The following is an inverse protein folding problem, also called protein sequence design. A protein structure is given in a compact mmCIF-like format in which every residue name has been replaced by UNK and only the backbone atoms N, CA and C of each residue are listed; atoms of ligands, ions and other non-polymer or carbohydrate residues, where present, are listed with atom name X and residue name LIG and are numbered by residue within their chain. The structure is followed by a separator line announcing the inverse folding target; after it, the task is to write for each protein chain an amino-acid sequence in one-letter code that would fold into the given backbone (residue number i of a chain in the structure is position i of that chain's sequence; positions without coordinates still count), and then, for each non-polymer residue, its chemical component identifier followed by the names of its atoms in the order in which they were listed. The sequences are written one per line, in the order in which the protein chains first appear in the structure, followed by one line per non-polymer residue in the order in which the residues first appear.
data_IF_862958113393
#
_entry.id   IF_862958113393
#
_cell.length_a   1.000
_cell.length_b   1.000
_cell.length_c   1.000
_cell.angle_alpha   90.00
_cell.angle_beta   90.00
_cell.angle_gamma   90.00
#
_symmetry.space_group_name_H-M   'P 1'
#
loop_
_entity.id
_entity.type
_entity.pdbx_description
1 polymer ?
#
# COMPACT_ATOMS: atom_id res chain seq x y z
N UNK A 1 -34.11 -23.37 30.63
CA UNK A 1 -32.44 -23.16 29.47
C UNK A 1 -32.28 -21.51 29.22
N UNK A 2 -31.29 -21.01 29.97
CA UNK A 2 -31.10 -19.93 29.78
C UNK A 2 -30.00 -20.18 28.80
N UNK A 3 -30.68 -19.65 27.36
CA UNK A 3 -29.44 -19.49 25.87
C UNK A 3 -29.09 -18.21 26.31
N UNK A 4 -27.89 -18.62 26.73
CA UNK A 4 -26.35 -17.63 26.38
C UNK A 4 -26.69 -17.04 25.26
N UNK A 5 -26.89 -15.81 24.57
CA UNK A 5 -26.46 -15.38 23.52
C UNK A 5 -25.17 -14.83 23.45
N UNK A 6 -24.46 -15.14 22.84
CA UNK A 6 -22.94 -14.69 22.16
C UNK A 6 -22.88 -13.02 22.20
N UNK A 7 -22.49 -12.64 23.54
CA UNK A 7 -22.11 -11.30 23.74
C UNK A 7 -21.11 -10.57 22.61
N UNK A 8 -21.38 -9.68 21.48
CA UNK A 8 -20.92 -8.92 20.89
C UNK A 8 -19.09 -8.51 21.07
N UNK A 9 -18.27 -8.69 19.74
CA UNK A 9 -17.02 -8.37 20.32
C UNK A 9 -17.15 -7.02 20.26
N UNK A 10 -16.12 -6.41 21.75
CA UNK A 10 -15.91 -5.16 21.86
C UNK A 10 -14.82 -4.40 21.00
N UNK A 11 -15.73 -2.87 20.94
CA UNK A 11 -14.63 -1.70 19.54
C UNK A 11 -13.37 -2.06 19.84
N UNK A 12 -12.72 -2.42 21.17
CA UNK A 12 -11.23 -2.17 21.16
C UNK A 12 -10.80 -3.76 20.48
N UNK A 13 -11.21 -4.78 20.67
CA UNK A 13 -10.80 -6.00 20.41
C UNK A 13 -10.85 -6.23 18.58
N UNK A 14 -12.21 -5.31 17.80
CA UNK A 14 -12.24 -4.69 16.88
C UNK A 14 -11.73 -3.83 16.06
N UNK A 15 -10.89 -3.32 16.58
CA UNK A 15 -10.09 -2.40 16.34
C UNK A 15 -8.68 -3.39 15.90
N UNK A 16 -8.23 -3.99 17.48
CA UNK A 16 -7.45 -4.73 17.00
C UNK A 16 -7.29 -5.82 16.24
N UNK A 17 -8.38 -6.38 15.99
CA UNK A 17 -8.02 -7.29 14.85
C UNK A 17 -8.41 -7.18 13.05
N UNK A 18 -9.07 -4.95 13.00
CA UNK A 18 -8.65 -4.88 11.78
C UNK A 18 -7.37 -3.95 11.49
N UNK A 19 -6.30 -3.47 12.82
CA UNK A 19 -5.24 -3.51 12.55
C UNK A 19 -4.13 -4.63 12.16
N UNK A 20 -4.17 -5.58 12.91
CA UNK A 20 -3.99 -6.86 12.28
C UNK A 20 -3.73 -7.62 11.06
N UNK A 21 -5.36 -7.12 10.60
CA UNK A 21 -5.56 -7.78 8.51
C UNK A 21 -5.31 -6.45 8.64
N UNK A 22 -4.94 -5.43 8.24
CA UNK A 22 -4.59 -4.75 7.75
C UNK A 22 -3.02 -4.88 7.98
N UNK A 23 -1.96 -5.20 8.67
CA UNK A 23 -0.42 -5.12 8.94
C UNK A 23 0.02 -6.90 8.70
N UNK A 24 -1.10 -7.83 8.50
CA UNK A 24 -0.80 -8.92 7.58
C UNK A 24 -0.90 -9.12 6.33
N UNK A 25 -2.03 -8.33 5.81
CA UNK A 25 -2.52 -8.19 4.44
C UNK A 25 -1.07 -7.08 3.66
N UNK A 26 -0.91 -6.17 4.18
CA UNK A 26 -0.54 -5.25 3.14
C UNK A 26 1.17 -5.20 4.13
N UNK A 27 1.90 -5.29 4.83
CA UNK A 27 2.96 -5.41 5.30
C UNK A 27 3.95 -6.17 5.57
N UNK A 28 3.73 -7.36 5.71
CA UNK A 28 4.01 -8.89 5.94
C UNK A 28 4.38 -9.39 5.26
N UNK A 29 5.70 -9.60 5.09
CA UNK A 29 6.52 -10.17 4.08
C UNK A 29 7.15 -8.77 2.99
N UNK A 30 6.68 -7.97 2.75
CA UNK A 30 7.22 -6.64 1.87
C UNK A 30 8.68 -7.16 1.42
N UNK A 31 9.73 -7.30 1.82
CA UNK A 31 10.80 -7.71 1.96
C UNK A 31 11.52 -9.57 1.18
N UNK A 32 10.36 -10.16 1.09
CA UNK A 32 10.50 -11.70 0.87
C UNK A 32 10.94 -12.23 0.07
N UNK A 33 10.35 -11.28 -1.17
CA UNK A 33 10.32 -12.51 -2.49
C UNK A 33 10.79 -11.06 -3.54
N UNK A 34 11.37 -11.65 -4.65
CA UNK A 34 11.95 -10.28 -5.91
C UNK A 34 10.85 -9.52 -6.36
N UNK A 35 11.22 -8.85 -7.10
CA UNK A 35 9.97 -8.63 -8.04
C UNK A 35 10.19 -9.16 -9.25
N UNK A 36 8.87 -10.29 -9.23
CA UNK A 36 8.43 -11.28 -9.88
C UNK A 36 7.61 -11.04 -10.92
N UNK A 37 6.35 -9.96 -10.53
CA UNK A 37 5.27 -9.51 -11.42
C UNK A 37 5.52 -8.39 -12.16
N UNK A 38 4.88 -8.65 -13.39
CA UNK A 38 5.28 -8.21 -14.70
C UNK A 38 5.03 -6.57 -14.45
N UNK A 39 4.37 -5.79 -13.92
CA UNK A 39 3.92 -4.42 -13.14
C UNK A 39 4.81 -4.58 -12.38
N UNK A 40 5.57 -5.22 -10.94
CA UNK A 40 6.37 -4.57 -10.49
C UNK A 40 7.32 -4.15 -11.07
N UNK A 41 8.10 -5.06 -11.61
CA UNK A 41 9.54 -4.93 -12.60
C UNK A 41 9.52 -3.33 -13.45
N UNK A 42 7.59 -3.23 -14.16
CA UNK A 42 8.11 -2.11 -14.90
C UNK A 42 8.25 -0.83 -13.95
N UNK A 43 6.99 -1.02 -13.29
CA UNK A 43 7.28 0.26 -12.04
C UNK A 43 8.71 0.80 -11.38
N UNK A 44 9.54 -0.66 -11.13
CA UNK A 44 10.78 -0.67 -10.41
C UNK A 44 12.39 -0.16 -11.27
N UNK A 45 11.71 -0.73 -12.30
CA UNK A 45 12.83 0.14 -13.07
C UNK A 45 12.60 1.18 -13.83
N UNK A 46 11.36 1.78 -14.37
CA UNK A 46 11.52 3.03 -14.64
C UNK A 46 11.33 3.91 -13.60
N UNK A 47 10.83 3.70 -12.21
CA UNK A 47 12.04 4.57 -10.69
C UNK A 47 13.18 4.37 -11.33
N UNK A 48 14.26 3.47 -11.07
CA UNK A 48 15.45 3.30 -10.96
C UNK A 48 16.35 4.02 -12.18
N UNK A 49 15.63 3.57 -13.10
CA UNK A 49 16.03 4.55 -14.83
C UNK A 49 15.54 6.21 -14.43
N UNK A 50 14.70 6.88 -13.52
CA UNK A 50 14.59 8.28 -13.02
C UNK A 50 15.86 8.87 -12.13
N UNK A 51 16.32 7.60 -11.59
CA UNK A 51 17.66 8.04 -10.57
C UNK A 51 19.29 7.94 -11.68
N UNK A 52 19.00 6.93 -12.47
CA UNK A 52 20.06 6.67 -13.19
C UNK A 52 19.95 8.49 -14.13
N UNK A 53 19.39 8.57 -14.43
CA UNK A 53 19.38 9.89 -15.57
C UNK A 53 18.97 11.09 -14.77
N UNK A 54 18.66 11.15 -13.63
CA UNK A 54 18.41 12.06 -12.74
C UNK A 54 17.43 13.35 -13.38
N UNK A 55 16.23 12.39 -14.03
CA UNK A 55 15.02 13.36 -14.79
C UNK A 55 14.04 12.63 -14.15
N UNK A 56 13.26 13.47 -13.20
CA UNK A 56 12.15 12.65 -12.04
C UNK A 56 10.89 13.35 -13.10
N UNK A 57 10.64 13.73 -14.09
CA UNK A 57 9.68 14.39 -14.84
C UNK A 57 9.45 13.08 -15.82
N UNK A 58 10.48 12.43 -16.81
CA UNK A 58 9.78 11.91 -17.63
C UNK A 58 10.26 10.57 -18.08
N UNK A 59 9.36 9.21 -17.79
CA UNK A 59 9.32 8.13 -17.23
C UNK A 59 9.93 7.36 -18.75
N UNK A 60 10.65 6.33 -18.08
CA UNK A 60 11.68 5.29 -19.27
C UNK A 60 11.33 4.50 -18.53
N UNK A 61 11.19 3.13 -19.75
CA UNK A 61 11.52 1.77 -19.29
C UNK A 61 12.15 0.87 -20.25
N UNK A 62 13.30 0.28 -20.00
CA UNK A 62 14.46 -0.49 -20.98
C UNK A 62 14.74 1.02 -21.98
N UNK A 63 14.93 2.21 -21.52
CA UNK A 63 15.51 3.36 -22.25
C UNK A 63 14.52 4.05 -23.20
N UNK A 64 12.71 3.08 -23.19
CA UNK A 64 12.12 3.56 -24.12
C UNK A 64 11.35 4.46 -23.51
N UNK A 65 10.40 5.50 -23.98
CA UNK A 65 9.57 6.61 -23.16
C UNK A 65 8.24 5.47 -22.38
N UNK A 66 7.97 5.53 -21.69
CA UNK A 66 6.63 5.45 -20.98
C UNK A 66 5.44 6.43 -20.26
N UNK A 67 5.30 6.64 -21.08
CA UNK A 67 4.03 7.81 -20.78
C UNK A 67 2.42 7.44 -20.51
N UNK A 68 2.46 6.21 -20.51
CA UNK A 68 1.14 5.50 -20.50
C UNK A 68 0.61 5.80 -19.05
N UNK A 69 1.09 5.25 -18.30
CA UNK A 69 0.78 5.68 -16.51
C UNK A 69 1.20 6.90 -15.64
N UNK A 70 0.40 7.63 -14.91
CA UNK A 70 0.50 9.18 -14.67
C UNK A 70 1.76 8.63 -13.72
N UNK A 71 2.75 10.02 -13.39
CA UNK A 71 3.69 10.24 -12.61
C UNK A 71 3.81 9.82 -11.41
N UNK A 72 2.67 9.64 -10.51
CA UNK A 72 2.21 10.12 -9.26
C UNK A 72 3.03 9.03 -8.29
N UNK A 73 2.86 7.38 -8.85
CA UNK A 73 3.59 6.48 -7.84
C UNK A 73 5.15 6.45 -8.29
N UNK A 74 5.24 6.67 -9.49
CA UNK A 74 7.32 6.70 -9.53
C UNK A 74 7.63 8.02 -8.44
N UNK A 75 6.97 8.98 -8.44
CA UNK A 75 7.22 10.06 -7.65
C UNK A 75 6.89 9.01 -6.01
N UNK A 76 6.22 8.75 -5.70
CA UNK A 76 5.89 7.99 -4.34
C UNK A 76 7.04 6.75 -4.09
N UNK A 77 7.35 5.35 -5.35
CA UNK A 77 8.65 4.92 -5.17
C UNK A 77 9.61 6.11 -5.34
N UNK A 78 10.25 6.93 -6.03
CA UNK A 78 11.14 7.86 -6.05
C UNK A 78 11.54 8.07 -4.41
N UNK A 79 10.52 8.53 -3.53
CA UNK A 79 10.88 9.10 -2.26
C UNK A 79 11.15 8.49 -1.16
N UNK A 80 10.09 6.82 -1.49
CA UNK A 80 10.78 5.26 -0.37
C UNK A 80 11.74 5.37 -0.97
N UNK A 81 12.67 5.12 -2.25
CA UNK A 81 13.95 4.60 -2.38
C UNK A 81 14.64 5.29 -1.97
N UNK A 82 14.87 7.08 -1.89
CA UNK A 82 15.58 7.77 -1.88
C UNK A 82 15.61 7.58 -0.10
N UNK A 83 14.62 7.20 0.81
CA UNK A 83 15.08 6.91 1.96
C UNK A 83 15.62 5.58 2.44
N UNK A 84 15.08 4.54 1.84
CA UNK A 84 15.49 3.31 2.15
C UNK A 84 16.01 2.18 1.55
N UNK A 85 16.51 3.32 0.07
CA UNK A 85 17.19 2.47 -1.06
C UNK A 85 16.22 1.43 -1.92
N UNK A 86 17.48 1.18 -2.62
CA UNK A 86 16.78 0.03 -3.98
C UNK A 86 16.67 -0.98 -3.55
N UNK A 87 15.33 -1.44 -2.63
CA UNK A 87 15.02 -3.05 -2.87
C UNK A 87 13.12 -3.16 -2.73
N UNK A 88 13.18 -4.61 -2.41
CA UNK A 88 11.63 -4.54 -2.80
C UNK A 88 10.61 -4.11 -1.25
N UNK A 89 10.90 -3.94 -0.41
CA UNK A 89 10.14 -3.10 0.75
C UNK A 89 10.09 -1.69 0.38
N UNK A 90 11.45 -0.98 -0.44
CA UNK A 90 11.04 0.10 -0.86
C UNK A 90 10.30 0.75 -2.33
N UNK A 91 10.42 0.06 -3.00
CA UNK A 91 9.45 -0.24 -3.97
C UNK A 91 7.57 -0.88 -3.97
N UNK A 92 7.55 -1.88 -3.04
CA UNK A 92 6.44 -1.87 -2.61
C UNK A 92 5.83 -0.95 -0.98
N UNK A 93 6.11 -0.24 -0.49
CA UNK A 93 5.99 0.68 0.50
C UNK A 93 4.39 1.70 0.48
N UNK A 94 5.05 2.18 -1.03
CA UNK A 94 4.11 3.16 -1.33
C UNK A 94 2.34 2.58 -1.39
N UNK A 95 2.55 1.58 -2.10
CA UNK A 95 1.02 0.69 -2.56
C UNK A 95 0.79 0.15 -0.95
N UNK A 96 1.63 -0.56 -0.17
CA UNK A 96 0.96 -0.43 1.11
C UNK A 96 0.07 0.61 2.18
N UNK A 97 0.60 1.69 1.94
CA UNK A 97 0.44 2.36 2.40
C UNK A 97 -0.91 3.56 1.78
N UNK A 98 -1.07 3.40 0.89
CA UNK A 98 -2.50 3.54 -0.44
C UNK A 98 -3.11 2.26 0.30
N UNK A 99 -2.99 1.09 0.34
CA UNK A 99 -4.06 0.40 0.58
C UNK A 99 -4.66 0.73 1.92
N UNK A 100 -3.48 0.93 2.88
CA UNK A 100 -3.93 1.04 4.33
C UNK A 100 -5.11 2.53 4.09
N UNK A 101 -4.67 3.50 3.82
CA UNK A 101 -5.35 4.76 3.36
C UNK A 101 -6.43 4.64 2.72
N UNK A 102 -6.44 3.72 1.63
CA UNK A 102 -8.01 3.54 1.53
C UNK A 102 -8.84 2.64 2.54
N UNK A 103 -8.73 1.83 2.98
CA UNK A 103 -9.21 0.95 4.05
C UNK A 103 -9.82 2.24 5.69
N UNK A 104 -8.68 3.30 5.42
CA UNK A 104 -9.12 4.26 6.80
C UNK A 104 -10.20 5.12 5.76
N UNK A 105 -9.84 5.17 4.95
CA UNK A 105 -11.17 6.28 3.75
C UNK A 105 -12.60 6.07 3.82
N UNK A 106 -12.19 4.55 3.85
CA UNK A 106 -13.73 3.44 3.56
C UNK A 106 -14.18 3.44 5.23
N UNK A 107 -13.57 3.12 6.31
CA UNK A 107 -13.94 3.51 7.80
C UNK A 107 -14.50 4.89 7.87
N UNK A 108 -13.72 5.94 7.72
CA UNK A 108 -13.99 7.06 8.18
C UNK A 108 -15.56 7.81 7.29
N UNK A 109 -15.79 7.00 5.80
CA UNK A 109 -16.87 7.08 5.36
C UNK A 109 -18.01 6.00 5.94
N UNK A 110 -18.03 4.95 6.23
CA UNK A 110 -18.93 4.21 6.88
C UNK A 110 -18.91 4.72 8.55
N UNK A 111 -18.27 5.14 8.91
CA UNK A 111 -18.71 6.27 10.57
C UNK A 111 -19.26 6.85 10.08
N UNK A 112 -19.15 7.85 9.12
CA UNK A 112 -20.05 9.10 8.98
C UNK A 112 -21.24 9.38 8.43
N UNK A 113 -21.44 7.49 7.73
CA UNK A 113 -22.85 7.40 7.10
C UNK A 113 -23.59 6.80 7.47
N UNK A 114 -23.29 5.84 9.00
CA UNK A 114 -23.62 4.72 9.72
C UNK A 114 -23.05 4.99 11.14
N UNK A 115 -22.77 3.78 11.66
CA UNK A 115 -22.41 3.58 12.67
C UNK A 115 -20.93 2.73 13.38
N UNK A 116 -20.33 3.51 14.28
CA UNK A 116 -18.71 2.72 14.31
C UNK A 116 -18.66 1.19 14.37
N UNK A 117 -19.72 0.31 14.56
CA UNK A 117 -19.80 -0.81 14.86
C UNK A 117 -19.58 -1.75 12.81
N UNK A 118 -20.53 -0.91 11.94
CA UNK A 118 -20.56 -0.96 10.90
C UNK A 118 -19.53 -0.84 9.97
N UNK A 119 -18.67 0.16 10.66
CA UNK A 119 -17.53 0.50 9.56
C UNK A 119 -16.15 -0.60 10.14
N UNK A 120 -16.55 -0.91 11.22
CA UNK A 120 -15.19 -1.84 12.04
C UNK A 120 -15.75 -3.63 11.16
#
# INVERSE_FOLDING_TARGET
MNSVSPQPLSLHALRWLLFLAVASSFYLNLWAVPLFDLDEGAFSEATREMFERGDFISTYLDGQPRYDKPILIYWLQALSVALFGVNEFAFRLPSALAGTGWVLAVLFFLRRVRDERTGL
#
